data_IF_039662869257
#
_entry.id   IF_039662869257
#
_cell.length_a   1.000
_cell.length_b   1.000
_cell.length_c   1.000
_cell.angle_alpha   90.00
_cell.angle_beta   90.00
_cell.angle_gamma   90.00
#
_symmetry.space_group_name_H-M   'P 1'
#
loop_
_entity.id
_entity.type
_entity.pdbx_description
1 polymer ?
#
# COMPACT_ATOMS: atom_id res chain seq x y z
N UNK A 1 -5.94 18.06 1.83
CA UNK A 1 -5.76 16.69 1.63
C UNK A 1 -5.74 15.72 2.87
N UNK A 2 -6.53 14.46 2.56
CA UNK A 2 -6.45 13.37 3.53
C UNK A 2 -5.37 12.17 3.50
N UNK A 3 -5.14 12.20 5.04
CA UNK A 3 -4.03 11.46 5.54
C UNK A 3 -3.59 9.71 4.05
N UNK A 4 -4.43 9.60 3.62
CA UNK A 4 -4.68 8.60 2.94
C UNK A 4 -4.36 8.66 1.33
N UNK A 5 -4.35 10.37 1.36
CA UNK A 5 -4.02 10.60 -0.20
C UNK A 5 -2.66 11.67 -0.45
N UNK A 6 -2.43 11.65 -1.50
CA UNK A 6 -0.67 12.14 -2.07
C UNK A 6 -1.25 12.53 -3.44
N UNK A 7 -0.10 13.87 -3.63
CA UNK A 7 -0.93 14.22 -5.00
C UNK A 7 0.77 13.87 -5.80
N UNK A 8 0.44 13.36 -6.93
CA UNK A 8 1.29 12.48 -7.84
C UNK A 8 2.38 13.80 -8.86
N UNK A 9 3.35 13.60 -9.04
CA UNK A 9 3.78 14.38 -10.17
C UNK A 9 3.12 15.37 -11.33
N UNK A 10 1.97 14.43 -11.88
CA UNK A 10 1.40 15.14 -12.78
C UNK A 10 0.21 15.85 -11.99
N UNK A 11 0.00 16.05 -11.11
CA UNK A 11 -0.69 17.08 -10.55
C UNK A 11 -2.34 16.05 -9.62
N UNK A 12 -2.28 14.67 -9.84
CA UNK A 12 -3.32 14.04 -9.80
C UNK A 12 -3.39 13.66 -8.47
N UNK A 13 -4.44 13.45 -7.75
CA UNK A 13 -4.98 12.97 -6.36
C UNK A 13 -4.74 11.63 -6.55
N UNK A 14 -3.79 11.00 -5.91
CA UNK A 14 -3.78 9.62 -5.68
C UNK A 14 -4.33 9.27 -4.84
N UNK A 15 -4.95 7.99 -3.86
CA UNK A 15 -5.10 7.61 -2.38
C UNK A 15 -5.06 6.25 -2.61
N UNK A 16 -4.23 5.88 -1.24
CA UNK A 16 -4.10 4.90 -0.67
C UNK A 16 -5.04 4.19 0.00
N UNK A 17 -5.63 2.51 -1.01
CA UNK A 17 -6.73 2.20 -0.51
C UNK A 17 -6.33 0.57 -0.23
N UNK A 18 -6.85 0.37 1.28
CA UNK A 18 -6.47 -1.15 1.79
C UNK A 18 -7.33 -2.16 0.63
N UNK A 19 -6.25 -3.48 0.86
CA UNK A 19 -6.49 -4.22 0.38
C UNK A 19 -6.65 -5.78 1.05
N UNK A 20 -5.66 -6.25 2.41
CA UNK A 20 -6.12 -7.08 2.89
C UNK A 20 -5.03 -7.05 3.82
N UNK A 21 -4.97 -8.07 4.73
CA UNK A 21 -4.05 -7.71 6.10
C UNK A 21 -4.11 -8.92 6.74
N UNK A 22 -2.70 -8.99 7.73
CA UNK A 22 -2.34 -10.02 8.67
C UNK A 22 -1.15 -10.22 8.58
N UNK A 23 -0.22 -11.13 8.35
CA UNK A 23 1.32 -11.42 9.01
C UNK A 23 1.78 -10.19 7.87
N UNK A 24 1.18 -9.63 7.32
CA UNK A 24 1.43 -8.36 6.22
C UNK A 24 0.66 -7.60 5.93
N UNK A 25 0.55 -6.43 5.34
CA UNK A 25 -0.76 -5.44 4.81
C UNK A 25 -0.37 -5.12 3.21
N UNK A 26 -1.44 -5.26 2.74
CA UNK A 26 -1.29 -4.92 1.39
C UNK A 26 -2.74 -3.81 1.31
N UNK A 27 -1.99 -2.57 0.21
CA UNK A 27 -2.66 -1.56 -0.05
C UNK A 27 -2.26 -1.49 -1.44
N UNK A 28 -3.45 -0.65 -2.25
CA UNK A 28 -3.26 -0.49 -3.79
C UNK A 28 -3.55 1.54 -3.43
N UNK A 29 -3.00 1.55 -4.87
CA UNK A 29 -3.35 3.36 -5.20
C UNK A 29 -4.62 3.36 -6.48
N UNK A 30 -5.77 4.61 -6.00
CA UNK A 30 -6.41 4.44 -7.09
C UNK A 30 -6.38 6.40 -7.15
N UNK A 31 -6.50 6.60 -8.43
CA UNK A 31 -6.46 7.64 -9.50
C UNK A 31 -7.74 7.51 -9.91
N UNK A 32 -8.85 9.18 -10.06
CA UNK A 32 -9.71 9.04 -10.72
C UNK A 32 -10.76 7.95 -10.66
N UNK A 33 -11.13 7.36 -9.73
CA UNK A 33 -11.97 5.75 -9.52
C UNK A 33 -11.78 4.68 -9.94
N UNK A 34 -10.46 4.91 -10.32
CA UNK A 34 -9.61 3.61 -10.92
C UNK A 34 -8.39 2.87 -10.10
N UNK A 35 -8.26 2.08 -9.98
CA UNK A 35 -6.90 1.44 -9.39
C UNK A 35 -5.96 0.87 -10.19
N UNK A 36 -4.81 1.15 -9.72
CA UNK A 36 -3.36 1.14 -10.37
C UNK A 36 -3.23 -0.90 -9.97
N UNK A 37 -3.12 -1.26 -11.21
CA UNK A 37 -2.63 -2.89 -10.82
C UNK A 37 -0.92 -2.94 -10.17
N UNK A 38 -0.45 -2.01 -9.64
CA UNK A 38 0.34 -2.30 -8.57
C UNK A 38 -0.06 -1.51 -7.70
N UNK A 39 0.35 -2.43 -6.63
CA UNK A 39 0.17 -2.55 -4.98
C UNK A 39 1.40 -2.34 -4.13
N UNK A 40 1.39 -1.87 -2.78
CA UNK A 40 2.48 -2.32 -2.06
C UNK A 40 1.99 -3.31 -1.08
N UNK A 41 3.27 -4.13 -0.71
CA UNK A 41 3.20 -4.83 -0.02
C UNK A 41 4.02 -4.67 1.58
N UNK A 42 3.86 -4.64 2.73
CA UNK A 42 4.03 -3.75 3.74
C UNK A 42 4.66 -5.27 4.48
N UNK A 43 6.07 -5.33 4.85
CA UNK A 43 6.49 -6.28 5.75
C UNK A 43 7.08 -6.00 6.89
N UNK A 44 6.81 -6.70 8.25
CA UNK A 44 6.99 -6.29 9.87
C UNK A 44 7.61 -7.84 10.45
N UNK A 45 8.59 -8.09 10.13
CA UNK A 45 9.07 -9.30 10.52
C UNK A 45 10.25 -9.01 11.44
N UNK A 46 10.45 -11.06 11.85
CA UNK A 46 12.08 -11.28 12.50
C UNK A 46 13.13 -10.06 12.12
N UNK A 47 12.73 -9.66 10.72
CA UNK A 47 14.47 -9.61 10.14
C UNK A 47 13.74 -8.20 9.36
N UNK A 48 13.34 -7.18 10.13
CA UNK A 48 13.36 -6.08 10.16
C UNK A 48 11.80 -5.81 9.36
N UNK A 49 11.77 -4.23 8.93
CA UNK A 49 10.86 -3.73 8.49
C UNK A 49 11.10 -3.66 6.88
N UNK A 50 10.16 -4.28 5.94
CA UNK A 50 10.31 -3.62 4.91
C UNK A 50 9.26 -3.52 3.90
N UNK A 51 9.02 -3.08 2.57
CA UNK A 51 8.54 -2.53 1.60
C UNK A 51 8.20 -3.00 0.15
N UNK A 52 7.54 -3.34 -0.52
CA UNK A 52 8.36 -3.90 -1.54
C UNK A 52 6.71 -3.01 -2.50
N UNK A 53 6.96 -2.22 -3.84
CA UNK A 53 6.19 -2.59 -5.08
C UNK A 53 5.60 -3.63 -5.71
N UNK A 54 4.53 -3.91 -5.76
CA UNK A 54 3.97 -5.36 -6.69
C UNK A 54 3.68 -4.88 -7.79
N UNK A 55 4.38 -5.65 -9.21
CA UNK A 55 4.08 -5.22 -10.65
C UNK A 55 3.94 -5.95 -11.20
N UNK A 56 2.36 -6.49 -11.01
CA UNK A 56 1.54 -7.73 -12.52
C UNK A 56 2.54 -7.55 -13.54
N UNK A 57 3.39 -8.83 -14.28
CA UNK A 57 3.79 -8.60 -15.52
C UNK A 57 2.98 -9.24 -16.33
N UNK A 58 1.66 -9.77 -16.53
CA UNK A 58 0.52 -10.28 -17.22
C UNK A 58 1.08 -11.85 -17.33
N UNK A 59 1.94 -12.64 -17.00
CA UNK A 59 2.29 -13.61 -17.36
C UNK A 59 2.31 -14.67 -15.98
N UNK A 60 1.25 -14.39 -14.83
CA UNK A 60 1.00 -14.75 -13.64
C UNK A 60 2.45 -14.91 -12.66
N UNK A 61 3.49 -13.64 -13.13
CA UNK A 61 4.60 -13.72 -12.59
C UNK A 61 4.50 -12.05 -12.03
N UNK A 62 4.84 -11.72 -10.86
CA UNK A 62 4.85 -10.25 -10.34
C UNK A 62 6.32 -9.82 -10.37
N UNK A 63 6.70 -8.40 -10.38
CA UNK A 63 7.96 -8.06 -9.94
C UNK A 63 7.88 -7.48 -8.70
N UNK A 64 8.48 -7.62 -7.79
CA UNK A 64 8.61 -7.13 -6.68
C UNK A 64 10.09 -6.18 -6.51
N UNK A 65 9.74 -5.43 -6.80
CA UNK A 65 10.89 -3.83 -6.74
C UNK A 65 10.70 -3.07 -5.07
N UNK A 66 11.67 -2.99 -4.67
CA UNK A 66 12.06 -2.49 -3.07
C UNK A 66 11.25 -1.17 -3.45
N UNK A 67 11.12 -0.84 -2.11
CA UNK A 67 10.44 0.28 -1.37
C UNK A 67 10.92 0.78 -0.39
N UNK A 68 10.86 2.38 -0.05
CA UNK A 68 11.16 2.95 1.22
C UNK A 68 10.04 2.48 2.24
N UNK A 69 10.50 2.00 3.07
CA UNK A 69 9.55 1.57 4.27
C UNK A 69 8.98 2.59 5.09
N UNK A 70 8.21 3.05 5.27
CA UNK A 70 6.93 4.02 5.99
C UNK A 70 6.56 4.20 7.46
N UNK A 71 6.94 4.38 8.21
CA UNK A 71 5.97 4.41 9.02
C UNK A 71 4.35 4.66 9.32
N UNK A 72 4.63 6.01 9.39
CA UNK A 72 3.32 7.00 8.89
C UNK A 72 2.17 6.96 7.80
N UNK A 73 2.03 5.53 7.39
CA UNK A 73 1.22 5.68 6.00
C UNK A 73 0.00 5.29 6.75
N UNK A 74 -1.04 6.22 6.14
CA UNK A 74 -2.35 5.85 6.14
C UNK A 74 -2.71 5.30 5.03
N UNK A 75 -3.98 4.74 4.91
CA UNK A 75 -4.84 3.98 3.89
C UNK A 75 -6.60 4.23 4.31
N UNK A 76 -7.51 4.17 3.70
CA UNK A 76 -8.60 3.95 3.42
C UNK A 76 -8.98 2.92 3.68
N UNK A 77 -9.72 2.76 4.46
CA UNK A 77 -10.77 1.61 5.09
C UNK A 77 -11.78 1.43 5.32
N UNK A 78 -12.89 1.18 4.94
CA UNK A 78 -13.87 1.12 5.10
C UNK A 78 -14.42 2.54 5.21
N UNK A 79 -13.96 3.45 4.59
CA UNK A 79 -14.36 5.06 4.62
C UNK A 79 -13.57 5.46 5.65
N UNK A 80 -12.43 4.90 6.22
CA UNK A 80 -12.35 5.79 7.25
C UNK A 80 -10.28 6.07 6.97
N UNK A 81 -9.63 6.64 7.82
CA UNK A 81 -8.27 7.11 7.37
C UNK A 81 -7.86 5.62 8.59
N UNK A 82 -7.12 4.68 8.19
CA UNK A 82 -6.05 3.56 9.23
C UNK A 82 -4.55 3.59 8.79
N UNK A 83 -3.75 3.79 10.12
CA UNK A 83 -2.62 3.46 9.86
C UNK A 83 -2.17 2.15 9.35
N UNK A 84 -1.38 1.79 8.39
CA UNK A 84 -0.77 0.54 7.92
C UNK A 84 -0.78 0.01 9.03
N UNK A 85 0.67 0.48 10.24
CA UNK A 85 1.01 -0.22 11.49
C UNK A 85 0.06 -1.05 12.03
N UNK A 86 -1.04 -0.21 12.10
CA UNK A 86 -2.02 -0.94 13.22
C UNK A 86 -2.64 -2.16 12.67
N UNK A 87 -2.52 -2.10 11.17
CA UNK A 87 -3.05 -3.51 10.23
C UNK A 87 -2.79 -4.90 10.56
N UNK A 88 -1.37 -4.48 10.94
CA UNK A 88 -0.54 -5.89 11.11
C UNK A 88 -1.66 -7.11 12.35
N UNK A 89 -1.95 -8.31 11.82
CA UNK A 89 -3.07 -9.19 12.97
C UNK A 89 -1.27 -9.49 14.12
N UNK A 90 -2.30 -9.70 15.32
CA UNK A 90 -1.48 -10.35 16.35
C UNK A 90 -0.58 -11.61 15.68
N UNK A 91 1.01 -11.26 16.36
CA UNK A 91 1.55 -12.63 16.03
C UNK A 91 1.81 -13.60 17.02
#
# INVERSE_FOLDING_TARGET
MKEYETETKGGKIEKRVFIDSGSFVTYGYETDGKMDKKIRLVLNGRNGKRSYFIIPTGNKRNLAIDADYEDDVFVLKDGQAVRVRDLFGER
#
